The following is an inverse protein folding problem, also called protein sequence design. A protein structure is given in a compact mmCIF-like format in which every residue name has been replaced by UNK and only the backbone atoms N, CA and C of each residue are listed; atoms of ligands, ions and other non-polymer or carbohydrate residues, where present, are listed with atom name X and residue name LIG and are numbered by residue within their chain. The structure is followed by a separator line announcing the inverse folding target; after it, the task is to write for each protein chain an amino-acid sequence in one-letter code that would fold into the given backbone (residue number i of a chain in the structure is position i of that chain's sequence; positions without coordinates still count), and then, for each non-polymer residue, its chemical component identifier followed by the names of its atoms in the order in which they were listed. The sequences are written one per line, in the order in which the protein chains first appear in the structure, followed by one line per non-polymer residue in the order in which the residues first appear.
data_IF_798850866104
#
_entry.id   IF_798850866104
#
_cell.length_a   1.000
_cell.length_b   1.000
_cell.length_c   1.000
_cell.angle_alpha   90.00
_cell.angle_beta   90.00
_cell.angle_gamma   90.00
#
_symmetry.space_group_name_H-M   'P 1'
#
loop_
_entity.id
_entity.type
_entity.pdbx_description
1 polymer ?
#
# COMPACT_ATOMS: atom_id res chain seq x y z
N UNK A 1 40.05 -17.92 -3.66
CA UNK A 1 38.64 -16.39 -3.47
C UNK A 1 39.88 -15.70 -2.95
N UNK A 2 40.34 -14.97 -3.96
CA UNK A 2 39.98 -13.12 -3.86
C UNK A 2 38.96 -12.35 -3.22
N UNK A 3 39.05 -11.90 -1.96
CA UNK A 3 38.60 -11.23 -0.92
C UNK A 3 37.76 -10.36 -2.26
N UNK A 4 36.26 -10.00 -1.72
CA UNK A 4 35.75 -9.19 -2.46
C UNK A 4 36.00 -7.15 -2.40
N UNK A 5 37.04 -7.34 -1.19
CA UNK A 5 37.18 -6.10 -0.44
C UNK A 5 38.42 -5.23 -1.21
N UNK A 6 39.01 -6.36 -2.07
CA UNK A 6 40.06 -5.37 -3.13
C UNK A 6 39.03 -4.88 -4.18
N UNK A 7 37.96 -5.17 -4.72
CA UNK A 7 36.90 -4.21 -5.68
C UNK A 7 36.78 -3.15 -5.15
N UNK A 8 36.36 -2.92 -3.13
CA UNK A 8 35.83 -2.24 -2.72
C UNK A 8 36.97 -0.59 -2.40
N UNK A 9 38.11 -0.74 -2.83
CA UNK A 9 39.24 0.26 -2.92
C UNK A 9 39.54 0.25 -4.69
N UNK A 10 38.44 0.15 -5.40
CA UNK A 10 38.20 0.93 -6.59
C UNK A 10 38.07 2.42 -6.57
N UNK A 11 38.95 3.19 -6.35
CA UNK A 11 39.26 4.73 -6.27
C UNK A 11 38.07 4.98 -6.10
N UNK A 12 36.74 5.38 -5.47
CA UNK A 12 36.03 6.44 -5.48
C UNK A 12 36.26 7.76 -5.97
N UNK A 13 37.71 8.32 -5.83
CA UNK A 13 38.43 9.42 -6.04
C UNK A 13 37.72 10.05 -7.27
N UNK A 14 36.25 10.11 -6.98
CA UNK A 14 35.82 11.30 -8.02
C UNK A 14 36.22 12.52 -8.61
N UNK A 15 37.59 12.56 -8.96
CA UNK A 15 38.04 13.83 -9.57
C UNK A 15 37.03 15.10 -10.16
N UNK A 16 36.15 15.02 -9.90
CA UNK A 16 35.46 15.84 -10.66
C UNK A 16 34.40 14.85 -11.88
N UNK A 17 34.21 13.72 -11.96
CA UNK A 17 33.25 13.23 -12.43
C UNK A 17 31.83 13.10 -11.91
N UNK A 18 31.07 12.60 -13.08
CA UNK A 18 29.78 12.47 -12.50
C UNK A 18 29.69 10.96 -11.56
N UNK A 19 28.55 11.03 -10.76
CA UNK A 19 28.56 9.88 -10.04
C UNK A 19 26.95 9.30 -9.79
N UNK A 20 27.22 7.79 -10.64
CA UNK A 20 25.82 7.03 -10.79
C UNK A 20 25.75 5.68 -10.08
N UNK A 21 24.51 5.98 -9.08
CA UNK A 21 24.17 5.32 -8.38
C UNK A 21 22.75 3.94 -9.00
N UNK A 22 23.19 2.68 -8.92
CA UNK A 22 22.28 2.51 -9.93
C UNK A 22 21.60 0.65 -9.31
N UNK A 23 20.32 0.89 -9.49
CA UNK A 23 20.80 -0.68 -8.85
C UNK A 23 18.73 -1.58 -8.07
N UNK A 24 18.47 -2.31 -7.78
CA UNK A 24 17.32 -3.03 -7.71
C UNK A 24 17.27 -3.26 -5.98
N UNK A 25 16.94 -2.51 -5.42
CA UNK A 25 17.31 -2.99 -4.10
C UNK A 25 16.16 -3.59 -3.46
N UNK A 26 16.09 -4.15 -2.18
CA UNK A 26 14.93 -4.74 -1.71
C UNK A 26 13.68 -4.22 -1.14
N UNK A 27 12.23 -3.98 -1.64
CA UNK A 27 10.93 -3.66 -1.32
C UNK A 27 11.02 -4.35 -0.54
N UNK A 28 10.32 -4.34 0.43
CA UNK A 28 9.87 -5.18 1.77
C UNK A 28 8.69 -4.21 2.35
N UNK A 29 7.51 -4.16 2.32
CA UNK A 29 6.36 -3.55 3.19
C UNK A 29 6.47 -3.84 4.18
N UNK A 30 6.38 -2.49 5.61
CA UNK A 30 6.47 -2.77 6.69
C UNK A 30 5.79 -3.64 7.22
N UNK A 31 4.53 -4.31 6.84
CA UNK A 31 4.19 -5.18 7.77
C UNK A 31 4.88 -6.91 7.89
N UNK A 32 5.96 -6.74 6.47
CA UNK A 32 6.59 -7.90 6.39
C UNK A 32 8.17 -8.10 6.84
N UNK A 33 8.10 -6.90 6.83
CA UNK A 33 10.22 -6.20 7.68
C UNK A 33 10.06 -7.14 8.62
N UNK A 34 11.34 -7.87 8.87
CA UNK A 34 12.00 -8.30 10.42
C UNK A 34 11.71 -7.45 11.01
N UNK A 35 12.18 -7.77 12.42
CA UNK A 35 13.15 -6.95 13.40
C UNK A 35 14.09 -6.09 12.85
N UNK A 36 14.93 -7.30 12.73
CA UNK A 36 16.41 -6.31 11.80
C UNK A 36 15.91 -5.12 11.34
N UNK A 37 15.32 -5.73 10.03
CA UNK A 37 15.17 -4.63 9.03
C UNK A 37 14.08 -3.08 9.52
N UNK A 38 13.41 -3.77 10.08
CA UNK A 38 12.62 -2.09 11.26
C UNK A 38 14.15 -1.83 12.55
N UNK A 39 14.93 -2.27 12.59
CA UNK A 39 16.09 -1.48 13.27
C UNK A 39 16.74 -0.81 12.35
N UNK A 40 17.04 -1.42 11.08
CA UNK A 40 17.83 -0.35 10.12
C UNK A 40 17.03 0.68 9.75
N UNK A 41 15.75 0.62 9.65
CA UNK A 41 15.10 1.67 9.02
C UNK A 41 14.75 2.67 9.97
N UNK A 42 14.83 2.46 11.33
CA UNK A 42 14.80 3.55 12.51
C UNK A 42 15.97 3.98 12.43
N UNK A 43 17.22 3.03 12.41
CA UNK A 43 18.48 3.82 12.55
C UNK A 43 19.13 4.44 11.12
N UNK A 44 19.00 4.72 10.28
CA UNK A 44 18.88 5.51 8.45
C UNK A 44 18.00 6.43 9.17
N UNK A 45 16.48 6.32 9.73
CA UNK A 45 15.77 7.69 9.24
C UNK A 45 16.42 8.30 10.69
N UNK A 46 16.94 7.92 11.59
CA UNK A 46 17.32 8.34 13.33
C UNK A 46 17.06 9.94 13.04
N UNK A 47 17.88 10.74 12.05
CA UNK A 47 18.15 11.95 11.99
C UNK A 47 17.30 12.80 10.79
N UNK A 48 15.62 12.34 10.51
CA UNK A 48 15.15 12.66 9.51
C UNK A 48 14.24 13.15 10.83
N UNK A 49 13.81 14.66 10.25
CA UNK A 49 12.78 14.99 11.19
C UNK A 49 11.11 14.88 10.59
N UNK A 50 10.89 13.27 10.23
CA UNK A 50 9.92 12.96 9.42
C UNK A 50 9.07 11.65 10.25
N UNK A 51 7.89 11.22 10.11
CA UNK A 51 7.04 9.93 10.34
C UNK A 51 7.80 8.94 9.68
N UNK A 52 8.44 8.03 9.83
CA UNK A 52 9.13 7.11 8.45
C UNK A 52 8.31 5.68 8.97
N UNK A 53 7.54 5.34 10.34
CA UNK A 53 6.67 4.52 10.53
C UNK A 53 6.17 3.28 9.50
N UNK A 54 5.76 3.68 8.50
CA UNK A 54 5.41 3.05 7.62
C UNK A 54 5.59 3.09 5.98
N UNK A 55 6.98 3.51 6.18
CA UNK A 55 8.17 3.39 5.18
C UNK A 55 8.57 2.24 5.02
N UNK A 56 8.17 1.73 3.24
CA UNK A 56 8.71 -0.05 2.59
C UNK A 56 10.39 0.73 2.74
N UNK A 57 11.10 -0.84 2.73
CA UNK A 57 12.47 -1.15 3.00
C UNK A 57 13.14 -0.21 2.33
N UNK A 58 12.75 -0.08 0.65
CA UNK A 58 13.62 0.50 0.19
C UNK A 58 13.68 2.10 -0.06
N UNK A 59 12.69 2.76 0.73
CA UNK A 59 13.06 4.04 1.35
C UNK A 59 14.51 3.92 2.02
N UNK A 60 14.88 3.14 2.61
CA UNK A 60 16.15 3.06 2.96
C UNK A 60 17.55 3.49 2.28
N UNK A 61 17.08 3.02 1.23
CA UNK A 61 18.19 3.42 -0.40
C UNK A 61 18.26 4.66 -0.56
N UNK A 62 17.07 5.20 -1.09
CA UNK A 62 16.45 6.48 -1.23
C UNK A 62 16.85 7.31 -0.68
N UNK A 63 16.76 7.43 0.54
CA UNK A 63 17.63 8.31 1.93
C UNK A 63 19.22 8.02 1.44
N UNK A 64 19.66 6.90 1.74
CA UNK A 64 21.15 6.67 1.75
C UNK A 64 22.08 7.42 0.36
N UNK A 65 21.41 6.76 -0.48
CA UNK A 65 21.50 7.58 -1.77
C UNK A 65 21.83 9.04 -2.00
N UNK A 66 20.41 9.50 -1.46
CA UNK A 66 20.68 10.82 -1.72
C UNK A 66 21.61 12.00 -0.84
N UNK A 67 21.90 11.51 0.60
CA UNK A 67 22.84 11.97 1.41
C UNK A 67 24.17 11.56 0.60
N UNK A 68 24.52 10.13 -0.12
CA UNK A 68 25.37 10.14 -0.80
C UNK A 68 26.06 11.52 -1.84
N UNK A 69 24.59 11.70 -3.03
CA UNK A 69 24.55 12.45 -3.75
C UNK A 69 24.34 14.26 -3.46
N UNK A 70 24.79 14.03 -1.82
CA UNK A 70 24.60 15.73 -1.32
C UNK A 70 25.79 16.13 -1.50
N UNK A 71 26.88 15.22 -1.27
CA UNK A 71 27.85 16.02 -1.24
C UNK A 71 29.36 15.84 -2.57
N UNK A 72 28.29 15.55 -3.51
CA UNK A 72 28.68 15.82 -4.92
C UNK A 72 27.78 17.09 -5.80
N UNK A 73 28.83 18.14 -6.84
CA UNK A 73 28.10 18.75 -7.49
C UNK A 73 27.37 17.97 -8.49
N UNK A 74 27.20 17.23 -9.03
CA UNK A 74 27.01 16.33 -9.99
C UNK A 74 26.81 14.73 -10.14
N UNK A 75 25.67 14.35 -10.22
CA UNK A 75 24.88 13.08 -10.06
C UNK A 75 23.84 12.75 -10.01
N UNK A 76 23.34 11.02 -9.67
CA UNK A 76 21.81 10.82 -10.31
C UNK A 76 21.96 9.51 -9.33
N UNK A 77 20.78 9.08 -9.05
CA UNK A 77 20.72 7.53 -9.11
C UNK A 77 19.93 7.30 -9.56
N UNK A 78 19.20 5.81 -9.95
CA UNK A 78 18.29 5.20 -10.32
C UNK A 78 18.17 3.73 -9.73
N UNK A 79 16.57 3.71 -9.42
CA UNK A 79 16.00 2.30 -8.39
C UNK A 79 15.29 2.05 -9.28
N UNK A 80 15.05 0.64 -9.04
CA UNK A 80 13.96 -0.24 -9.38
C UNK A 80 13.01 -0.38 -8.22
N UNK A 81 12.16 0.01 -8.39
CA UNK A 81 11.09 0.23 -6.83
C UNK A 81 9.45 -0.06 -7.14
N UNK A 82 9.10 -0.72 -5.69
CA UNK A 82 7.52 -0.99 -6.24
C UNK A 82 6.68 0.51 -6.12
N UNK A 83 5.35 0.68 -7.33
CA UNK A 83 5.01 1.84 -7.11
C UNK A 83 4.29 2.03 -5.85
N UNK A 84 4.01 1.69 -4.73
CA UNK A 84 3.71 1.95 -3.39
C UNK A 84 4.85 2.91 -2.51
N UNK A 85 6.09 2.97 -3.42
CA UNK A 85 6.80 4.21 -2.34
C UNK A 85 6.04 5.35 -3.00
N UNK A 86 5.53 5.32 -4.28
CA UNK A 86 5.26 6.60 -4.50
C UNK A 86 3.62 6.54 -4.74
N UNK A 87 3.36 6.04 -3.38
CA UNK A 87 1.78 5.85 -3.10
C UNK A 87 1.09 6.64 -1.54
N UNK A 88 0.42 7.11 -1.31
CA UNK A 88 -0.49 7.35 -0.22
C UNK A 88 0.62 7.97 0.82
N UNK A 89 1.12 7.40 1.88
CA UNK A 89 1.64 8.27 2.99
C UNK A 89 2.99 7.91 2.42
N UNK A 90 3.57 7.06 1.80
CA UNK A 90 5.33 7.21 0.99
C UNK A 90 5.39 8.32 0.16
N UNK A 91 4.90 8.35 -0.58
CA UNK A 91 4.85 9.59 -1.32
C UNK A 91 5.66 11.16 -0.43
N UNK A 92 5.05 11.60 0.69
CA UNK A 92 5.49 12.24 1.37
C UNK A 92 6.73 12.15 2.13
N UNK A 93 7.34 10.75 2.38
CA UNK A 93 8.79 10.67 2.75
C UNK A 93 9.61 11.08 1.57
N UNK A 94 9.37 10.31 0.35
CA UNK A 94 9.97 10.99 -1.10
C UNK A 94 9.99 12.01 -1.25
N UNK A 95 9.58 12.90 -0.81
CA UNK A 95 9.06 13.96 -1.58
C UNK A 95 9.97 15.03 -0.17
N UNK A 96 10.02 14.42 1.19
CA UNK A 96 10.83 15.04 2.32
C UNK A 96 12.62 14.91 1.64
N UNK A 97 12.67 13.07 1.20
CA UNK A 97 13.85 13.38 0.97
C UNK A 97 14.57 14.24 -0.39
N UNK A 98 13.85 14.43 -1.31
CA UNK A 98 13.72 14.95 -2.42
C UNK A 98 14.70 16.61 -1.97
N UNK A 99 13.27 17.07 -1.41
CA UNK A 99 13.65 18.39 -0.88
C UNK A 99 14.82 18.59 -0.20
N UNK A 100 14.95 17.90 1.68
CA UNK A 100 15.99 18.31 2.25
C UNK A 100 17.17 18.05 1.35
N UNK A 101 17.62 16.97 0.14
CA UNK A 101 18.88 16.86 -0.56
C UNK A 101 19.08 17.41 -1.74
N UNK A 102 18.08 18.70 -1.97
CA UNK A 102 17.75 19.33 -3.38
C UNK A 102 17.78 18.44 -4.58
N UNK A 103 16.94 17.32 -4.70
CA UNK A 103 17.24 16.16 -5.55
C UNK A 103 16.16 16.13 -5.98
N UNK A 104 16.00 16.28 -7.63
CA UNK A 104 14.35 15.95 -8.67
C UNK A 104 14.22 14.28 -9.42
N UNK A 105 13.24 13.99 -9.30
CA UNK A 105 12.96 13.09 -10.21
C UNK A 105 13.47 13.42 -11.84
N UNK A 106 14.34 12.94 -12.05
CA UNK A 106 14.64 13.57 -13.78
C UNK A 106 13.69 12.88 -14.54
N UNK A 107 13.55 11.31 -14.28
CA UNK A 107 12.64 10.62 -15.15
C UNK A 107 12.07 9.07 -14.33
N UNK A 108 11.29 8.58 -14.59
CA UNK A 108 10.45 7.85 -14.15
C UNK A 108 9.89 6.90 -15.00
N UNK A 109 10.15 5.81 -15.36
CA UNK A 109 9.21 4.68 -15.90
C UNK A 109 8.05 4.08 -15.14
N UNK A 110 7.33 4.49 -15.47
CA UNK A 110 6.31 4.19 -15.01
C UNK A 110 5.38 3.06 -14.79
N UNK A 111 4.64 2.35 -13.53
CA UNK A 111 4.30 1.11 -13.17
C UNK A 111 4.26 -0.02 -14.28
N UNK A 112 5.17 -0.88 -13.98
CA UNK A 112 4.59 -2.06 -15.29
C UNK A 112 4.70 -3.28 -14.22
N UNK A 113 4.27 -4.45 -14.88
CA UNK A 113 4.04 -5.70 -13.91
C UNK A 113 5.81 -6.31 -14.05
N UNK A 114 6.42 -6.51 -12.62
CA UNK A 114 7.18 -7.29 -12.64
C UNK A 114 7.15 -8.96 -12.90
N UNK A 115 7.48 -9.20 -14.72
CA UNK A 115 7.55 -10.75 -14.79
C UNK A 115 9.10 -11.13 -14.62
N UNK A 116 8.83 -12.04 -13.98
CA UNK A 116 10.40 -13.15 -13.77
C UNK A 116 9.72 -14.65 -14.07
N UNK A 117 10.42 -15.22 -14.65
CA UNK A 117 10.40 -16.72 -15.23
C UNK A 117 10.39 -17.64 -13.99
N UNK A 118 10.10 -17.29 -13.41
CA UNK A 118 10.05 -18.06 -11.56
C UNK A 118 8.24 -18.53 -11.58
N UNK A 119 9.00 -20.17 -10.95
CA UNK A 119 7.81 -20.70 -11.04
C UNK A 119 6.03 -20.35 -9.98
N UNK A 120 6.31 -19.08 -9.50
CA UNK A 120 5.68 -18.54 -8.22
C UNK A 120 5.69 -16.83 -8.42
N UNK A 121 5.17 -16.40 -9.72
CA UNK A 121 5.01 -15.13 -10.19
C UNK A 121 3.83 -14.35 -9.56
N UNK A 122 4.22 -13.79 -8.14
CA UNK A 122 3.82 -12.60 -7.45
C UNK A 122 3.92 -11.39 -8.29
N UNK A 123 2.75 -11.31 -9.13
CA UNK A 123 3.02 -10.05 -10.10
C UNK A 123 3.40 -8.51 -9.19
N UNK A 124 4.41 -8.72 -9.06
CA UNK A 124 4.63 -6.77 -8.08
C UNK A 124 4.46 -5.66 -9.38
N UNK A 125 3.41 -4.75 -9.45
CA UNK A 125 4.01 -3.26 -10.20
C UNK A 125 4.89 -2.57 -9.50
N UNK A 126 6.05 -2.74 -10.29
CA UNK A 126 7.02 -1.52 -10.12
C UNK A 126 7.29 -0.74 -10.92
N UNK A 127 8.04 0.52 -10.82
CA UNK A 127 8.17 1.59 -11.54
C UNK A 127 9.99 1.66 -11.40
N UNK A 128 10.54 2.25 -11.93
CA UNK A 128 12.44 2.14 -12.32
C UNK A 128 12.15 4.20 -12.04
N UNK A 129 12.79 4.95 -11.45
CA UNK A 129 13.05 5.84 -10.48
C UNK A 129 14.28 6.77 -10.75
N UNK A 130 14.80 7.24 -11.64
CA UNK A 130 16.17 8.03 -11.73
C UNK A 130 15.75 9.43 -11.26
N UNK A 131 16.55 9.98 -10.13
CA UNK A 131 16.75 11.37 -9.33
C UNK A 131 18.16 11.58 -9.42
N UNK A 132 18.12 13.23 -9.84
CA UNK A 132 19.43 14.20 -9.92
C UNK A 132 18.97 14.89 -9.11
N UNK A 133 20.47 15.54 -8.71
CA UNK A 133 20.79 17.22 -8.30
C UNK A 133 19.93 17.79 -9.20
N UNK A 134 19.15 18.72 -8.37
CA UNK A 134 18.52 20.17 -8.82
C UNK A 134 19.15 21.22 -9.79
N UNK A 135 18.78 20.99 -11.07
CA UNK A 135 19.98 21.84 -12.32
C UNK A 135 18.93 22.84 -12.75
N UNK A 136 19.15 23.82 -13.24
CA UNK A 136 18.05 25.11 -14.00
C UNK A 136 18.36 24.49 -15.36
N UNK A 137 16.98 23.87 -15.90
CA UNK A 137 16.71 23.90 -17.30
C UNK A 137 16.81 21.91 -17.79
N UNK A 138 17.05 21.42 -16.44
CA UNK A 138 16.79 19.99 -16.42
C UNK A 138 16.12 19.07 -17.56
N UNK A 139 16.01 19.03 -18.65
CA UNK A 139 14.72 17.65 -18.75
C UNK A 139 14.56 16.74 -18.37
N UNK A 140 13.13 16.98 -18.27
CA UNK A 140 12.35 15.31 -17.67
C UNK A 140 11.56 14.60 -17.87
N UNK A 141 11.74 13.44 -18.04
CA UNK A 141 10.86 12.54 -18.62
C UNK A 141 10.21 11.15 -18.15
N UNK A 142 8.63 11.17 -18.74
CA UNK A 142 8.30 10.03 -18.01
C UNK A 142 7.70 8.85 -19.16
N UNK A 143 8.24 7.62 -18.78
CA UNK A 143 8.13 6.55 -19.88
C UNK A 143 6.53 5.82 -19.38
N UNK A 144 5.88 5.03 -20.05
CA UNK A 144 4.63 5.24 -19.71
C UNK A 144 4.28 4.42 -21.20
N UNK A 145 3.91 2.74 -21.35
CA UNK A 145 3.29 2.15 -22.20
C UNK A 145 4.25 2.09 -23.37
N UNK A 146 5.79 2.25 -23.16
CA UNK A 146 6.44 2.08 -24.69
C UNK A 146 6.55 3.66 -25.17
N UNK A 147 5.71 4.61 -24.41
CA UNK A 147 6.17 6.02 -24.94
C UNK A 147 7.33 6.63 -23.87
N UNK A 148 7.99 7.84 -24.91
CA UNK A 148 8.40 8.53 -23.87
C UNK A 148 7.52 10.28 -24.12
N UNK A 149 7.50 10.71 -22.57
CA UNK A 149 7.04 11.99 -22.89
C UNK A 149 7.75 13.36 -21.91
N UNK A 150 8.07 13.92 -22.75
CA UNK A 150 8.73 15.37 -21.65
C UNK A 150 7.85 15.89 -20.94
N UNK A 151 8.43 16.38 -19.65
CA UNK A 151 6.95 16.96 -18.69
C UNK A 151 8.38 18.15 -17.95
N UNK A 152 7.13 18.93 -17.67
CA UNK A 152 8.03 20.36 -16.72
C UNK A 152 8.54 19.80 -15.70
N UNK A 153 7.41 19.13 -14.92
CA UNK A 153 8.23 18.34 -13.51
C UNK A 153 7.74 17.13 -13.34
N UNK A 154 8.15 16.28 -12.35
CA UNK A 154 7.57 15.10 -12.09
C UNK A 154 7.65 14.96 -10.73
N UNK A 155 6.13 15.07 -10.13
CA UNK A 155 5.91 14.91 -8.35
C UNK A 155 5.97 13.72 -7.79
N UNK A 156 6.03 13.69 -6.81
CA UNK A 156 6.06 12.49 -6.06
C UNK A 156 4.93 11.52 -5.96
N UNK A 157 4.42 11.65 -6.94
CA UNK A 157 3.20 10.34 -7.50
C UNK A 157 3.48 9.82 -9.18
N UNK A 158 4.90 10.34 -9.34
CA UNK A 158 4.89 9.92 -10.93
C UNK A 158 4.44 10.51 -11.86
N UNK A 159 3.83 11.37 -11.27
CA UNK A 159 2.99 11.89 -12.47
C UNK A 159 3.20 13.73 -12.69
N UNK A 160 2.94 14.34 -13.99
CA UNK A 160 3.54 15.28 -14.37
C UNK A 160 2.67 16.46 -13.14
N UNK A 161 3.22 17.17 -12.27
CA UNK A 161 2.86 17.64 -11.24
C UNK A 161 3.68 18.52 -10.36
N UNK A 162 2.96 19.76 -9.54
CA UNK A 162 3.94 20.42 -8.94
C UNK A 162 4.53 18.96 -7.95
N UNK A 163 5.64 19.48 -6.87
CA UNK A 163 6.01 18.65 -5.83
C UNK A 163 5.25 18.98 -4.57
N UNK A 164 4.00 18.61 -4.49
CA UNK A 164 2.72 18.60 -3.42
C UNK A 164 2.71 16.89 -3.16
N UNK A 165 2.29 17.02 -2.06
CA UNK A 165 1.71 15.62 -1.30
C UNK A 165 0.19 15.74 -0.60
N UNK A 166 -0.50 14.69 -0.48
CA UNK A 166 -1.66 15.08 0.06
C UNK A 166 -1.73 14.35 1.37
N UNK A 167 -1.29 14.75 2.70
CA UNK A 167 -1.00 14.58 4.22
C UNK A 167 -2.12 13.51 4.54
N UNK A 168 -2.09 13.03 5.30
CA UNK A 168 -2.95 12.39 6.50
C UNK A 168 -3.66 13.21 6.91
N UNK A 169 -5.33 13.43 7.12
CA UNK A 169 -5.77 13.99 7.50
C UNK A 169 -6.84 13.79 8.34
N UNK A 170 -7.57 13.99 9.59
CA UNK A 170 -8.22 13.94 10.67
C UNK A 170 -10.03 14.60 10.36
N UNK A 171 -9.83 15.65 9.98
CA UNK A 171 -11.28 16.40 9.28
C UNK A 171 -10.65 17.12 7.55
N UNK A 172 -11.99 16.86 7.04
CA UNK A 172 -12.11 17.37 5.80
C UNK A 172 -11.67 18.80 5.51
N UNK A 173 -10.94 19.18 4.20
CA UNK A 173 -10.63 20.39 3.95
C UNK A 173 -11.64 21.86 3.60
N UNK A 174 -12.74 21.01 3.40
CA UNK A 174 -14.03 21.53 2.54
C UNK A 174 -15.29 22.00 2.77
N UNK A 175 -15.36 21.35 4.25
CA UNK A 175 -16.61 21.45 5.44
C UNK A 175 -17.88 20.00 5.05
N UNK A 176 -17.15 19.33 4.35
CA UNK A 176 -18.19 18.11 4.13
C UNK A 176 -18.38 17.34 4.87
N UNK A 177 -18.80 15.98 5.25
CA UNK A 177 -19.39 15.10 6.05
C UNK A 177 -17.77 14.47 6.45
N UNK A 178 -17.13 14.18 7.54
CA UNK A 178 -15.85 13.42 7.69
C UNK A 178 -16.65 11.98 7.29
N UNK A 179 -15.51 11.50 6.50
CA UNK A 179 -15.31 9.99 6.36
C UNK A 179 -14.65 9.30 7.66
N UNK A 180 -15.89 8.40 7.53
CA UNK A 180 -15.68 7.60 8.39
C UNK A 180 -15.22 5.81 8.17
N UNK A 181 -14.50 5.42 8.74
CA UNK A 181 -14.24 3.74 8.01
C UNK A 181 -15.82 2.81 8.63
N UNK A 182 -16.09 2.23 7.39
CA UNK A 182 -16.92 1.27 7.12
C UNK A 182 -16.91 -0.37 8.23
N UNK A 183 -17.63 -0.90 8.04
CA UNK A 183 -17.76 -2.26 8.64
C UNK A 183 -16.60 -3.39 8.27
N UNK A 184 -16.72 -3.86 9.17
CA UNK A 184 -15.90 -5.03 8.73
C UNK A 184 -16.37 -6.37 9.28
N UNK A 185 -16.59 -7.48 8.09
CA UNK A 185 -16.90 -8.63 8.75
C UNK A 185 -15.82 -9.86 9.37
N UNK A 186 -14.37 -10.10 8.87
CA UNK A 186 -14.09 -10.64 8.86
C UNK A 186 -14.63 -12.19 9.26
N UNK A 187 -15.27 -12.72 8.35
CA UNK A 187 -16.00 -14.10 8.01
C UNK A 187 -15.07 -14.86 7.07
N UNK A 188 -14.75 -14.42 6.07
CA UNK A 188 -13.78 -15.41 4.94
C UNK A 188 -14.89 -15.21 3.73
N UNK A 189 -15.71 -14.02 3.60
CA UNK A 189 -17.02 -14.12 2.90
C UNK A 189 -18.16 -15.26 2.83
N UNK A 190 -18.40 -15.37 4.39
CA UNK A 190 -19.46 -15.96 4.51
C UNK A 190 -20.55 -15.78 4.82
N UNK A 191 -20.55 -14.27 5.55
CA UNK A 191 -21.77 -13.65 5.60
C UNK A 191 -22.33 -13.33 4.16
N UNK A 192 -21.69 -13.05 2.58
CA UNK A 192 -22.53 -12.54 1.74
C UNK A 192 -23.33 -13.89 1.11
N UNK A 193 -24.70 -13.08 0.79
CA UNK A 193 -25.78 -14.03 0.33
C UNK A 193 -25.98 -13.69 -0.95
N UNK A 194 -25.63 -15.21 -1.70
CA UNK A 194 -25.80 -15.14 -3.13
C UNK A 194 -27.50 -14.79 -3.32
N UNK A 195 -27.61 -14.04 -4.69
CA UNK A 195 -28.84 -13.61 -5.31
C UNK A 195 -29.64 -14.50 -5.21
N UNK A 196 -29.50 -16.38 -5.73
CA UNK A 196 -29.96 -17.24 -5.50
C UNK A 196 -30.57 -18.02 -3.78
N UNK A 197 -30.01 -17.60 -3.23
CA UNK A 197 -29.94 -17.69 -1.62
C UNK A 197 -30.81 -16.72 -0.41
N UNK A 198 -31.38 -15.39 -1.24
CA UNK A 198 -31.34 -14.24 -0.68
C UNK A 198 -33.37 -14.50 -1.15
N UNK A 199 -33.88 -15.26 -2.62
CA UNK A 199 -35.10 -14.77 -2.72
C UNK A 199 -35.60 -16.42 -2.18
N UNK A 200 -34.77 -17.54 -1.47
CA UNK A 200 -35.19 -18.85 -0.89
C UNK A 200 -35.40 -18.09 0.43
N UNK A 201 -34.58 -17.24 0.93
CA UNK A 201 -34.49 -16.83 2.72
C UNK A 201 -35.88 -15.87 2.48
N UNK A 202 -35.82 -15.20 1.63
CA UNK A 202 -37.23 -14.09 1.86
C UNK A 202 -38.50 -15.19 1.29
N UNK A 203 -38.81 -16.30 0.99
CA UNK A 203 -39.74 -16.76 0.56
C UNK A 203 -39.94 -17.19 2.11
N UNK A 204 -38.83 -18.08 2.81
CA UNK A 204 -39.19 -18.84 4.22
C UNK A 204 -39.48 -17.93 5.15
N UNK A 205 -38.46 -16.23 5.07
CA UNK A 205 -38.50 -15.76 5.99
C UNK A 205 -38.95 -14.29 5.83
N UNK A 206 -39.92 -13.30 5.56
CA UNK A 206 -39.47 -12.03 4.41
C UNK A 206 -39.37 -11.13 5.76
N UNK A 207 -39.43 -11.35 6.91
CA UNK A 207 -38.64 -10.55 7.86
C UNK A 207 -37.32 -10.65 8.13
N UNK A 208 -36.65 -11.52 7.35
CA UNK A 208 -35.17 -11.85 7.30
C UNK A 208 -34.35 -10.74 5.82
N UNK A 209 -35.41 -9.91 5.72
CA UNK A 209 -34.91 -9.07 4.71
C UNK A 209 -34.56 -8.12 5.56
N UNK A 210 -34.72 -7.51 6.48
CA UNK A 210 -34.30 -6.87 7.62
C UNK A 210 -32.78 -6.76 8.12
N UNK A 211 -32.75 -7.95 7.78
CA UNK A 211 -31.04 -8.32 8.26
C UNK A 211 -29.99 -8.25 7.13
N UNK A 212 -30.82 -8.94 5.81
CA UNK A 212 -29.62 -8.27 4.78
C UNK A 212 -29.47 -7.36 4.47
N UNK A 213 -28.57 -6.59 4.13
CA UNK A 213 -27.85 -5.44 3.69
C UNK A 213 -26.54 -5.19 2.45
N UNK A 214 -27.12 -4.28 1.67
CA UNK A 214 -26.35 -3.95 0.32
C UNK A 214 -25.22 -3.46 1.36
N UNK A 215 -23.68 -4.35 0.34
CA UNK A 215 -22.42 -4.37 1.03
C UNK A 215 -21.49 -3.49 -0.41
N UNK A 216 -21.17 -2.39 -0.46
CA UNK A 216 -20.46 -2.08 -1.02
C UNK A 216 -19.03 -1.79 -0.16
N UNK A 217 -18.13 -2.53 -0.73
CA UNK A 217 -16.74 -1.37 -1.80
C UNK A 217 -15.68 -0.98 -2.68
N UNK A 218 -14.97 -0.88 -2.80
CA UNK A 218 -14.06 -0.28 -3.89
C UNK A 218 -14.45 -0.77 -5.22
N UNK A 219 -14.54 -2.18 -4.69
CA UNK A 219 -14.65 -3.35 -6.15
C UNK A 219 -16.24 -2.99 -6.93
N UNK A 220 -16.89 -2.87 -5.77
CA UNK A 220 -18.49 -3.13 -6.13
C UNK A 220 -18.78 -2.09 -6.66
N UNK A 221 -18.55 -1.26 -5.95
CA UNK A 221 -18.67 0.36 -6.58
C UNK A 221 -18.27 0.95 -8.00
N UNK A 222 -16.88 0.40 -7.60
CA UNK A 222 -16.29 0.71 -9.29
C UNK A 222 -16.72 -0.18 -10.37
N UNK A 223 -17.15 -1.17 -10.10
CA UNK A 223 -17.98 -2.00 -11.14
C UNK A 223 -19.26 -2.12 -11.00
N UNK A 224 -19.94 -1.28 -10.33
CA UNK A 224 -21.27 -1.53 -10.48
C UNK A 224 -22.09 -2.70 -9.47
N UNK A 225 -21.26 -3.75 -9.19
CA UNK A 225 -21.98 -4.82 -8.65
C UNK A 225 -22.70 -4.52 -7.18
N UNK A 226 -23.81 -5.27 -6.82
CA UNK A 226 -24.54 -5.15 -6.16
C UNK A 226 -24.18 -6.59 -4.76
N UNK A 227 -23.46 -6.70 -3.78
CA UNK A 227 -23.44 -7.92 -3.01
C UNK A 227 -24.40 -7.43 -1.88
N UNK A 228 -24.86 -8.24 -1.36
CA UNK A 228 -25.66 -8.75 -0.10
C UNK A 228 -24.97 -9.42 0.94
N UNK A 229 -25.05 -8.67 2.24
CA UNK A 229 -24.51 -9.29 3.22
C UNK A 229 -25.71 -9.47 4.32
N UNK A 230 -25.72 -10.83 5.34
CA UNK A 230 -26.16 -10.72 6.23
C UNK A 230 -25.40 -9.78 7.09
N UNK A 231 -26.00 -8.89 7.84
CA UNK A 231 -25.42 -7.59 8.90
C UNK A 231 -26.46 -7.78 10.30
N UNK A 232 -26.29 -8.15 11.26
CA UNK A 232 -27.05 -8.39 12.65
C UNK A 232 -26.55 -7.28 13.39
N UNK A 233 -27.75 -6.45 13.80
CA UNK A 233 -26.89 -5.40 14.78
C UNK A 233 -27.33 -6.27 16.25
N UNK A 234 -26.22 -5.33 17.23
CA UNK A 234 -26.54 -5.70 18.58
C UNK A 234 -27.68 -6.15 19.38
N UNK A 235 -28.86 -5.14 18.86
CA UNK A 235 -29.62 -5.11 19.57
C UNK A 235 -30.85 -5.38 18.81
N UNK A 236 -30.53 -6.29 18.10
CA UNK A 236 -31.79 -7.35 17.12
C UNK A 236 -31.59 -8.92 17.88
N UNK A 237 -33.11 -9.12 18.65
CA UNK A 237 -33.18 -10.06 19.12
C UNK A 237 -33.32 -11.10 17.52
N UNK A 238 -32.64 -12.24 17.07
CA UNK A 238 -33.18 -13.11 16.18
C UNK A 238 -33.99 -13.66 16.89
N UNK A 239 -35.58 -14.46 16.06
CA UNK A 239 -36.22 -15.28 16.03
C UNK A 239 -35.92 -16.62 15.90
N UNK A 240 -35.90 -17.91 16.86
CA UNK A 240 -35.99 -18.87 16.33
C UNK A 240 -35.70 -19.80 14.94
N UNK A 241 -36.70 -19.22 14.37
CA UNK A 241 -36.68 -19.51 12.80
C UNK A 241 -35.10 -18.98 12.16
N UNK A 242 -35.26 -17.60 12.74
CA UNK A 242 -33.70 -16.91 11.83
C UNK A 242 -32.87 -17.50 12.22
N UNK A 243 -32.33 -17.83 13.53
CA UNK A 243 -31.17 -18.43 14.06
C UNK A 243 -31.29 -19.76 14.11
N UNK A 244 -31.95 -20.69 13.27
CA UNK A 244 -32.23 -21.67 12.64
C UNK A 244 -31.81 -21.61 11.01
N UNK A 245 -32.24 -21.01 10.64
CA UNK A 245 -31.81 -20.19 9.15
C UNK A 245 -30.57 -19.81 8.88
N UNK A 246 -29.55 -19.15 9.46
CA UNK A 246 -28.46 -18.66 9.80
C UNK A 246 -27.75 -19.17 10.20
N UNK A 247 -28.09 -20.38 10.52
CA UNK A 247 -27.29 -21.63 11.50
C UNK A 247 -25.77 -22.29 11.17
N UNK A 248 -25.99 -22.77 9.70
CA UNK A 248 -24.69 -22.70 8.86
C UNK A 248 -23.90 -21.42 8.41
N UNK A 249 -24.45 -20.64 8.56
CA UNK A 249 -23.32 -19.09 8.40
C UNK A 249 -22.93 -19.07 9.09
N UNK A 250 -23.47 -19.07 10.60
CA UNK A 250 -22.35 -18.81 11.81
C UNK A 250 -21.40 -19.95 12.38
N UNK A 251 -21.77 -21.32 12.30
CA UNK A 251 -20.90 -21.95 12.59
C UNK A 251 -19.79 -21.95 11.38
N UNK A 252 -20.24 -21.99 10.01
CA UNK A 252 -18.85 -21.43 9.40
C UNK A 252 -18.18 -20.41 9.81
N UNK A 253 -18.38 -19.14 10.19
CA UNK A 253 -17.76 -18.48 10.58
C UNK A 253 -17.44 -18.47 12.06
N UNK A 254 -17.58 -19.41 12.56
CA UNK A 254 -17.50 -19.47 14.20
C UNK A 254 -15.99 -20.47 13.67
N UNK A 255 -16.12 -21.79 12.63
CA UNK A 255 -15.00 -22.02 12.74
C UNK A 255 -13.87 -21.60 12.20
N UNK A 256 -13.77 -20.64 11.06
CA UNK A 256 -12.99 -19.73 10.53
C UNK A 256 -12.11 -19.22 11.17
N UNK A 257 -12.95 -17.92 12.33
CA UNK A 257 -12.54 -17.67 12.85
C UNK A 257 -11.38 -17.93 14.52
N UNK A 258 -11.98 -18.89 14.62
CA UNK A 258 -11.47 -20.34 15.51
C UNK A 258 -10.27 -20.27 14.95
N UNK A 259 -9.97 -20.61 13.78
CA UNK A 259 -9.30 -21.69 12.85
C UNK A 259 -7.85 -20.26 12.62
N UNK A 260 -8.02 -18.95 12.79
CA UNK A 260 -7.21 -17.81 12.38
C UNK A 260 -5.76 -17.81 13.43
N UNK A 261 -4.47 -17.98 12.80
CA UNK A 261 -3.74 -17.64 13.58
C UNK A 261 -3.43 -16.14 14.40
N UNK A 262 -4.59 -15.07 14.31
CA UNK A 262 -4.37 -14.45 14.87
C UNK A 262 -5.68 -14.01 16.36
N UNK A 263 -4.88 -13.96 17.48
CA UNK A 263 -5.56 -13.71 18.84
C UNK A 263 -7.09 -13.18 19.25
N UNK A 264 -6.87 -12.35 18.35
CA UNK A 264 -7.79 -11.03 18.16
C UNK A 264 -8.94 -11.74 17.47
N UNK A 265 -8.91 -12.27 16.04
CA UNK A 265 -9.76 -13.01 15.29
C UNK A 265 -10.75 -14.21 16.17
N UNK A 266 -9.34 -14.94 16.51
CA UNK A 266 -9.98 -16.00 17.74
C UNK A 266 -11.23 -15.95 18.35
N UNK A 267 -10.87 -14.54 19.41
CA UNK A 267 -11.80 -14.18 20.52
C UNK A 267 -13.56 -14.09 19.80
N UNK A 268 -13.28 -13.71 18.62
CA UNK A 268 -14.61 -13.20 17.75
C UNK A 268 -15.10 -14.75 17.53
N UNK A 269 -14.84 -15.79 17.41
CA UNK A 269 -15.33 -17.37 17.58
C UNK A 269 -16.53 -16.93 18.40
N UNK A 270 -16.65 -16.53 19.76
CA UNK A 270 -17.75 -16.92 20.66
C UNK A 270 -19.03 -15.88 20.15
N UNK A 271 -18.83 -14.98 19.21
CA UNK A 271 -19.71 -14.55 18.75
C UNK A 271 -20.04 -14.44 17.19
N UNK A 272 -19.94 -15.30 16.46
CA UNK A 272 -20.24 -15.49 14.85
C UNK A 272 -20.87 -15.11 14.63
N UNK A 273 -22.41 -14.61 14.93
CA UNK A 273 -23.11 -13.94 14.29
C UNK A 273 -22.92 -12.35 14.15
N UNK A 274 -21.85 -11.49 13.96
CA UNK A 274 -21.74 -10.47 14.16
C UNK A 274 -20.82 -10.33 13.24
N UNK A 275 -20.76 -8.87 12.51
CA UNK A 275 -19.65 -8.59 12.26
C UNK A 275 -18.69 -7.87 13.35
N UNK A 276 -17.33 -8.51 13.19
CA UNK A 276 -15.97 -8.00 13.75
C UNK A 276 -15.92 -6.47 14.41
N UNK A 277 -16.33 -5.68 13.24
CA UNK A 277 -16.41 -4.03 13.41
C UNK A 277 -17.55 -4.08 12.72
N UNK A 278 -18.45 -3.24 13.61
CA UNK A 278 -19.72 -2.45 13.30
C UNK A 278 -19.91 -1.23 13.61
N UNK A 279 -20.59 0.03 12.36
CA UNK A 279 -19.93 0.88 12.29
C UNK A 279 -21.50 1.76 11.26
#
# INVERSE_FOLDING_TARGET
FQSPLDQAQIDFENEGGETYICGNPPYIGTKYQTKSQKEDVSHIFSEERIKFGNVDYIGCWFLVAARNLHHYSQGSFAFVSTSSLFQGEQAEIVLHIMRKYSLKIAWAHTSFLWSNNAANNAGVTCCIVGCEIERPGSEKFIYENGARRQVGNIGPYLVPMPDVVVSKRQSPLSGLTAMGYGSMSNDDGEFTIRPSDYEKIIAEDPDSKALIKITLGGAEFIRGIVRRSLYIDEKVNLSHKQKELFSEIFNRVQKYRASSNRAATQKLSGVPMFFAERR
#
